data_IF_903402558217
#
_entry.id   IF_903402558217
#
_cell.length_a   1.000
_cell.length_b   1.000
_cell.length_c   1.000
_cell.angle_alpha   90.00
_cell.angle_beta   90.00
_cell.angle_gamma   90.00
#
_symmetry.space_group_name_H-M   'P 1'
#
loop_
_entity.id
_entity.type
_entity.pdbx_description
1 polymer ?
#
# COMPACT_ATOMS: atom_id res chain seq x y z
N UNK A 1 2.07 -3.93 31.82
CA UNK A 1 1.71 -3.71 30.30
C UNK A 1 1.08 -5.11 29.54
N UNK A 2 0.11 -4.84 28.63
CA UNK A 2 -0.73 -6.38 28.09
C UNK A 2 0.34 -6.87 27.01
N UNK A 3 0.56 -8.00 27.01
CA UNK A 3 1.38 -8.81 25.34
C UNK A 3 0.43 -8.17 24.49
N UNK A 4 1.31 -8.21 23.41
CA UNK A 4 0.82 -7.60 22.17
C UNK A 4 1.39 -8.44 21.08
N UNK A 5 1.16 -9.33 20.58
CA UNK A 5 1.51 -10.20 19.49
C UNK A 5 1.01 -9.49 18.09
N UNK A 6 1.71 -10.37 16.78
CA UNK A 6 1.63 -10.08 16.02
C UNK A 6 1.07 -11.27 15.21
N UNK A 7 -0.08 -11.30 14.50
CA UNK A 7 -1.25 -12.60 14.52
C UNK A 7 -1.04 -13.52 13.11
N UNK A 8 -0.67 -12.24 11.80
CA UNK A 8 -0.63 -12.18 10.54
C UNK A 8 0.05 -11.47 10.02
N UNK A 9 0.62 -11.32 9.22
CA UNK A 9 1.66 -10.95 7.79
C UNK A 9 0.90 -10.97 6.84
N UNK A 10 1.29 -9.85 5.72
CA UNK A 10 1.19 -9.72 4.19
C UNK A 10 2.01 -8.54 3.80
N UNK A 11 2.99 -9.05 2.41
CA UNK A 11 3.72 -8.50 1.87
C UNK A 11 3.66 -8.22 0.37
N UNK A 12 3.91 -7.35 -0.50
CA UNK A 12 4.17 -6.97 -1.72
C UNK A 12 5.11 -6.27 -1.52
N UNK A 13 6.44 -6.91 -2.42
CA UNK A 13 7.44 -6.27 -2.64
C UNK A 13 7.63 -6.65 -4.09
N UNK A 14 9.16 -6.03 -4.39
CA UNK A 14 9.77 -6.34 -5.74
C UNK A 14 10.37 -7.66 -5.56
N UNK A 15 10.57 -8.26 -4.66
CA UNK A 15 10.90 -9.93 -4.64
C UNK A 15 9.95 -10.76 -4.67
N UNK A 16 8.55 -10.32 -4.58
CA UNK A 16 7.58 -11.49 -4.29
C UNK A 16 5.83 -10.82 -3.31
N UNK A 17 4.89 -10.82 -4.20
CA UNK A 17 3.64 -10.98 -3.91
C UNK A 17 3.20 -11.86 -2.64
N UNK A 18 2.64 -12.15 -1.49
CA UNK A 18 2.49 -12.77 -0.37
C UNK A 18 3.83 -12.96 0.24
N UNK A 19 3.81 -13.07 1.60
CA UNK A 19 4.84 -13.77 2.69
C UNK A 19 5.42 -14.62 2.28
N UNK A 20 5.24 -15.36 1.91
CA UNK A 20 5.64 -17.13 1.24
C UNK A 20 6.53 -17.02 0.31
N UNK A 21 6.03 -16.33 -0.61
CA UNK A 21 7.01 -15.77 -2.00
C UNK A 21 8.25 -14.92 -1.31
N UNK A 22 8.10 -13.94 -0.76
CA UNK A 22 8.76 -13.14 -0.23
C UNK A 22 9.83 -13.64 0.77
N UNK A 23 9.52 -14.19 1.78
CA UNK A 23 10.44 -15.23 2.76
C UNK A 23 11.24 -16.23 1.85
N UNK A 24 10.81 -17.03 0.50
CA UNK A 24 11.80 -17.84 -0.18
C UNK A 24 12.60 -17.13 -0.97
N UNK A 25 12.21 -16.19 -1.41
CA UNK A 25 12.93 -14.73 -2.38
C UNK A 25 14.27 -13.90 -1.48
N UNK A 26 13.82 -13.60 -0.19
CA UNK A 26 14.92 -12.95 0.85
C UNK A 26 15.94 -13.76 1.21
N UNK A 27 15.52 -15.38 1.50
CA UNK A 27 16.75 -15.65 2.39
C UNK A 27 17.50 -16.39 1.44
N UNK A 28 17.08 -16.79 -0.35
CA UNK A 28 17.44 -16.73 -1.03
C UNK A 28 18.80 -15.63 -1.92
N UNK A 29 18.72 -14.78 -1.25
CA UNK A 29 19.75 -13.13 -1.80
C UNK A 29 18.82 -12.68 -3.17
N UNK A 30 17.89 -13.55 -3.34
CA UNK A 30 17.28 -12.42 -4.84
C UNK A 30 17.35 -11.23 -4.30
N UNK A 31 17.73 -10.78 -5.23
CA UNK A 31 17.65 -8.86 -5.79
C UNK A 31 16.16 -8.52 -6.14
N UNK A 32 15.74 -7.80 -5.84
CA UNK A 32 14.32 -6.85 -5.60
C UNK A 32 14.95 -6.07 -7.03
N UNK A 33 16.00 -5.41 -7.39
CA UNK A 33 16.29 -4.13 -7.87
C UNK A 33 16.54 -4.64 -9.32
N UNK A 34 15.94 -3.89 -10.63
CA UNK A 34 16.52 -4.29 -11.53
C UNK A 34 16.26 -2.91 -12.44
N UNK A 35 16.30 -2.99 -13.96
CA UNK A 35 15.73 -1.65 -14.61
C UNK A 35 14.42 -1.21 -14.43
N UNK A 36 14.04 -0.03 -14.46
CA UNK A 36 12.89 0.70 -14.67
C UNK A 36 12.05 0.09 -15.56
N UNK A 37 11.35 -0.19 -15.85
CA UNK A 37 9.90 -0.53 -16.66
C UNK A 37 8.44 -0.03 -16.67
N UNK A 38 8.59 0.54 -15.65
CA UNK A 38 7.23 1.92 -15.42
C UNK A 38 6.99 2.86 -15.79
N UNK A 39 7.95 3.66 -16.75
CA UNK A 39 8.54 4.81 -17.55
C UNK A 39 9.91 4.39 -18.00
N UNK A 40 9.90 5.51 -19.04
CA UNK A 40 10.91 5.78 -19.79
C UNK A 40 12.07 6.22 -18.86
N UNK A 41 13.67 5.39 -18.40
CA UNK A 41 14.50 5.58 -18.04
C UNK A 41 15.39 6.38 -18.23
N UNK A 42 15.94 6.59 -19.79
CA UNK A 42 16.52 6.17 -20.34
C UNK A 42 17.73 7.71 -20.19
N UNK A 43 17.14 8.90 -19.96
CA UNK A 43 17.65 9.84 -19.63
C UNK A 43 17.95 10.34 -18.72
N UNK A 44 17.88 9.43 -17.50
CA UNK A 44 18.72 9.60 -16.36
C UNK A 44 19.79 9.12 -15.62
N UNK A 45 20.18 9.66 -15.10
CA UNK A 45 21.73 9.28 -14.11
C UNK A 45 21.74 7.82 -13.87
N UNK A 46 20.58 7.54 -13.17
CA UNK A 46 19.79 6.25 -12.00
C UNK A 46 18.82 5.62 -12.86
N UNK A 47 19.01 4.29 -13.71
CA UNK A 47 17.67 3.74 -14.51
C UNK A 47 17.53 1.99 -13.89
N UNK A 48 17.94 2.33 -12.49
CA UNK A 48 17.44 0.93 -11.82
C UNK A 48 16.80 1.00 -10.55
N UNK A 49 15.46 -0.07 -10.52
CA UNK A 49 14.34 0.82 -9.19
C UNK A 49 14.37 -0.48 -8.91
N UNK A 50 13.33 -0.86 -7.43
CA UNK A 50 13.01 -1.93 -6.74
C UNK A 50 11.27 -1.60 -7.47
N UNK A 51 10.63 -2.48 -8.27
CA UNK A 51 9.65 -2.09 -9.11
C UNK A 51 8.86 -3.19 -8.51
N UNK A 52 7.49 -3.33 -8.18
CA UNK A 52 6.56 -4.42 -8.02
C UNK A 52 6.48 -5.53 -9.47
N UNK A 53 7.34 -6.76 -9.42
CA UNK A 53 6.95 -7.04 -10.87
C UNK A 53 5.92 -8.52 -10.84
N UNK A 54 5.36 -8.11 -12.29
CA UNK A 54 4.07 -8.58 -12.78
C UNK A 54 2.86 -8.88 -11.68
N UNK A 55 2.68 -7.34 -11.29
CA UNK A 55 1.87 -6.75 -10.52
C UNK A 55 0.52 -7.00 -11.88
N UNK A 56 -0.65 -7.58 -11.26
CA UNK A 56 -1.88 -7.38 -11.89
C UNK A 56 -2.98 -7.39 -10.78
N UNK A 57 -3.39 -6.01 -10.63
CA UNK A 57 -4.07 -5.74 -9.24
C UNK A 57 -5.47 -6.70 -9.53
N UNK A 58 -5.84 -6.83 -10.65
CA UNK A 58 -7.02 -7.66 -11.25
C UNK A 58 -7.22 -9.13 -10.63
N UNK A 59 -6.40 -9.56 -10.37
CA UNK A 59 -6.32 -10.81 -9.86
C UNK A 59 -6.29 -11.19 -8.37
N UNK A 60 -6.40 -9.82 -7.40
CA UNK A 60 -6.22 -9.81 -5.74
C UNK A 60 -7.35 -9.13 -5.53
N UNK A 61 -7.85 -8.06 -6.27
CA UNK A 61 -9.07 -7.45 -5.26
C UNK A 61 -10.09 -7.02 -7.15
N UNK A 62 -11.13 -6.18 -6.17
CA UNK A 62 -12.51 -5.99 -7.26
C UNK A 62 -11.84 -4.88 -8.19
N UNK A 63 -12.07 -5.07 -9.46
CA UNK A 63 -12.33 -3.98 -10.65
C UNK A 63 -12.76 -2.22 -10.26
N UNK A 64 -13.70 -2.24 -8.98
CA UNK A 64 -14.30 -1.42 -8.56
C UNK A 64 -13.09 -0.41 -7.71
N UNK A 65 -12.54 -1.14 -6.80
CA UNK A 65 -11.65 -0.60 -6.18
C UNK A 65 -10.76 -0.59 -6.80
N UNK A 66 -9.82 -0.94 -7.80
CA UNK A 66 -8.89 -0.37 -8.86
C UNK A 66 -8.97 0.61 -9.30
N UNK A 67 -10.62 0.70 -10.09
CA UNK A 67 -10.63 1.86 -10.51
C UNK A 67 -10.64 3.53 -9.77
N UNK A 68 -10.95 3.29 -7.78
CA UNK A 68 -11.10 3.93 -7.03
C UNK A 68 -9.14 4.27 -6.31
N UNK A 69 -8.44 3.35 -6.71
CA UNK A 69 -7.08 3.13 -5.70
C UNK A 69 -6.00 3.82 -6.62
N UNK A 70 -4.69 4.16 -6.26
CA UNK A 70 -3.71 4.72 -6.87
C UNK A 70 -2.84 3.04 -6.52
N UNK A 71 -1.69 2.88 -6.90
CA UNK A 71 -0.77 1.64 -6.67
C UNK A 71 -0.53 1.27 -5.36
N UNK A 72 -0.10 2.40 -4.19
CA UNK A 72 0.39 2.23 -3.24
C UNK A 72 -0.62 1.77 -2.16
N UNK A 73 -1.85 2.22 -2.38
CA UNK A 73 -3.85 2.17 -1.70
C UNK A 73 -3.83 0.02 -2.32
N UNK A 74 -3.42 0.47 -4.06
CA UNK A 74 -3.62 -1.13 -3.81
C UNK A 74 -2.45 -2.54 -3.65
N UNK A 75 -1.61 -1.96 -2.91
CA UNK A 75 -0.12 -2.58 -2.39
C UNK A 75 -0.72 -3.01 -0.78
N UNK A 76 -1.16 -2.13 -0.02
CA UNK A 76 -1.39 -2.10 0.91
C UNK A 76 -3.16 -2.84 1.04
N UNK A 77 -4.01 -2.94 0.26
CA UNK A 77 -5.03 -3.60 0.69
C UNK A 77 -4.75 -4.95 0.29
N UNK A 78 -3.87 -5.37 -0.62
CA UNK A 78 -3.82 -6.84 -0.54
C UNK A 78 -2.61 -7.18 0.22
N UNK A 79 -1.84 -6.64 0.80
CA UNK A 79 -1.01 -7.01 2.10
C UNK A 79 -2.08 -7.24 3.11
N UNK A 80 -3.36 -6.71 3.62
CA UNK A 80 -3.83 -6.48 4.87
C UNK A 80 -4.85 -7.54 4.49
N UNK A 81 -4.99 -7.57 3.49
CA UNK A 81 -5.88 -9.07 3.07
C UNK A 81 -5.59 -10.39 2.98
N UNK A 82 -4.14 -10.38 3.16
CA UNK A 82 -3.20 -11.80 3.10
C UNK A 82 -2.99 -11.66 4.69
N UNK A 83 -2.71 -10.35 5.55
CA UNK A 83 -2.43 -10.46 6.91
C UNK A 83 -3.89 -10.86 7.77
N UNK A 84 -4.98 -10.55 7.58
CA UNK A 84 -6.16 -10.56 8.29
C UNK A 84 -6.67 -12.42 7.43
N UNK A 85 -6.42 -13.00 6.68
CA UNK A 85 -6.50 -14.33 5.97
C UNK A 85 -5.44 -15.25 6.75
N UNK A 86 -4.35 -14.71 7.10
CA UNK A 86 -3.42 -15.23 7.80
C UNK A 86 -3.77 -15.52 9.52
N UNK A 87 -4.20 -14.51 9.97
CA UNK A 87 -4.37 -13.86 11.64
C UNK A 87 -5.64 -14.94 11.90
N UNK A 88 -6.62 -15.23 10.77
CA UNK A 88 -7.87 -16.23 11.07
C UNK A 88 -8.36 -15.41 12.42
N UNK A 89 -8.45 -14.46 12.66
CA UNK A 89 -8.78 -13.01 13.12
C UNK A 89 -10.32 -13.10 12.94
N UNK A 90 -11.96 -13.08 13.82
CA UNK A 90 -12.78 -12.53 13.66
C UNK A 90 -12.86 -10.82 13.59
N UNK A 91 -13.41 -9.97 12.87
CA UNK A 91 -12.94 -8.75 12.68
C UNK A 91 -14.13 -8.38 14.06
N UNK A 92 -13.84 -7.61 15.25
CA UNK A 92 -15.09 -7.22 16.07
C UNK A 92 -15.29 -5.51 15.66
N UNK A 93 -15.82 -5.27 14.97
CA UNK A 93 -15.88 -3.94 14.19
C UNK A 93 -15.34 -2.44 14.81
N UNK A 94 -16.11 -2.20 16.18
CA UNK A 94 -15.63 -1.20 17.29
C UNK A 94 -14.34 -1.49 17.77
N UNK A 95 -13.73 -2.83 18.22
CA UNK A 95 -12.57 -3.01 18.68
C UNK A 95 -11.44 -3.36 17.54
N UNK A 96 -11.76 -3.31 16.20
CA UNK A 96 -10.56 -2.81 15.60
C UNK A 96 -10.33 -1.68 14.75
N UNK A 97 -9.37 -1.64 14.54
CA UNK A 97 -8.52 -0.24 14.26
C UNK A 97 -7.42 -0.65 12.97
N UNK A 98 -7.15 0.61 12.66
CA UNK A 98 -6.18 0.53 11.66
C UNK A 98 -5.15 1.71 11.81
N UNK A 99 -3.95 1.18 11.73
CA UNK A 99 -2.91 2.17 11.72
C UNK A 99 -1.96 1.95 10.22
N UNK A 100 -1.63 2.99 9.85
CA UNK A 100 -1.47 2.77 8.73
C UNK A 100 -0.14 3.91 8.25
N UNK A 101 1.23 3.13 7.97
CA UNK A 101 1.97 4.32 7.75
C UNK A 101 2.57 4.55 6.12
N UNK A 102 3.08 5.64 5.70
CA UNK A 102 3.07 6.02 4.06
C UNK A 102 4.01 6.86 4.18
N UNK A 103 5.51 7.00 3.25
CA UNK A 103 6.08 7.60 3.47
C UNK A 103 5.59 9.15 1.83
N UNK A 104 5.22 8.98 1.50
CA UNK A 104 4.67 9.31 -0.01
C UNK A 104 3.45 9.01 -0.56
N UNK A 105 2.31 9.51 -0.98
CA UNK A 105 1.16 9.32 -1.14
C UNK A 105 0.86 9.55 -2.74
N UNK A 106 -0.01 8.47 -3.86
CA UNK A 106 -0.49 8.73 -5.36
C UNK A 106 0.21 9.46 -6.06
N UNK A 107 1.66 9.40 -5.74
CA UNK A 107 2.70 9.51 -6.96
C UNK A 107 2.52 9.45 -8.06
N UNK A 108 2.26 7.80 -8.88
CA UNK A 108 1.85 7.86 -10.23
C UNK A 108 0.43 8.94 -10.28
N UNK A 109 -0.81 8.65 -9.59
CA UNK A 109 -1.49 9.48 -9.57
C UNK A 109 -0.83 11.01 -9.94
N UNK A 110 -0.45 11.92 -9.51
CA UNK A 110 0.47 12.83 -9.78
C UNK A 110 0.98 13.38 -10.39
N UNK A 111 1.80 12.57 -10.62
CA UNK A 111 2.92 12.28 -12.31
C UNK A 111 1.76 12.32 -13.63
N UNK A 112 1.08 11.79 -13.55
CA UNK A 112 0.23 11.33 -14.56
C UNK A 112 -0.65 12.77 -14.96
N UNK A 113 -1.25 13.08 -13.64
CA UNK A 113 -2.61 14.36 -13.90
C UNK A 113 -1.49 15.66 -13.85
N UNK A 114 -0.39 15.49 -13.59
CA UNK A 114 0.63 16.83 -14.31
C UNK A 114 0.86 16.39 -15.74
N UNK A 115 1.40 15.65 -16.11
CA UNK A 115 1.64 15.16 -17.49
C UNK A 115 0.32 15.55 -18.64
N UNK A 116 -1.25 15.30 -17.88
CA UNK A 116 -2.09 15.46 -18.36
C UNK A 116 -2.81 16.88 -18.35
N UNK A 117 -1.98 18.15 -17.44
CA UNK A 117 -2.53 19.02 -17.55
C UNK A 117 -1.48 20.10 -18.36
N UNK A 118 -0.20 19.55 -18.27
CA UNK A 118 0.78 19.96 -19.02
C UNK A 118 0.48 19.67 -20.97
N UNK A 119 0.25 18.50 -21.05
CA UNK A 119 -0.21 18.79 -22.35
C UNK A 119 -1.49 18.79 -22.73
N UNK A 120 -2.07 19.85 -22.42
CA UNK A 120 -3.74 20.68 -22.45
C UNK A 120 -4.49 19.08 -22.86
N UNK A 121 -4.23 18.24 -21.85
CA UNK A 121 -5.69 16.77 -21.46
C UNK A 121 -5.91 17.42 -20.95
N UNK A 122 -6.61 18.88 -20.80
CA UNK A 122 -7.21 18.61 -18.48
C UNK A 122 -8.07 17.73 -18.41
N UNK A 123 -9.24 17.76 -19.63
CA UNK A 123 -10.19 16.20 -19.40
C UNK A 123 -10.31 14.91 -19.17
N UNK A 124 -8.63 14.90 -19.10
CA UNK A 124 -8.33 13.53 -18.14
C UNK A 124 -8.71 13.93 -16.66
N UNK A 125 -8.22 14.78 -15.92
CA UNK A 125 -8.14 15.02 -14.45
C UNK A 125 -9.54 14.99 -14.23
N UNK A 126 -9.82 13.33 -13.75
CA UNK A 126 -10.89 13.37 -12.79
C UNK A 126 -11.34 13.40 -11.98
N UNK A 127 -12.91 13.32 -10.98
CA UNK A 127 -13.45 13.79 -9.59
C UNK A 127 -12.28 12.60 -8.34
N UNK A 128 -11.78 11.84 -9.05
CA UNK A 128 -11.22 10.50 -8.22
C UNK A 128 -9.61 11.05 -7.87
N UNK A 129 -9.21 12.48 -8.25
CA UNK A 129 -7.83 12.64 -8.35
C UNK A 129 -7.49 13.04 -6.84
N UNK A 130 -8.36 13.64 -5.90
CA UNK A 130 -8.05 13.84 -4.64
C UNK A 130 -8.14 12.33 -3.60
N UNK A 131 -9.03 11.56 -3.72
CA UNK A 131 -8.85 10.57 -2.96
C UNK A 131 -7.63 9.69 -3.34
N UNK A 132 -7.04 9.69 -4.69
CA UNK A 132 -6.01 8.60 -5.00
C UNK A 132 -5.36 9.75 -4.13
N UNK A 133 -4.56 10.74 -4.06
CA UNK A 133 -3.69 11.08 -3.68
C UNK A 133 -3.49 11.29 -1.85
N UNK A 134 -4.21 11.11 -1.17
CA UNK A 134 -4.94 10.95 0.39
C UNK A 134 -4.03 10.34 0.40
N UNK A 135 -3.15 9.95 1.77
CA UNK A 135 -2.76 8.62 2.54
C UNK A 135 -3.11 8.25 3.49
N UNK A 136 -4.41 8.80 3.94
CA UNK A 136 -5.19 7.82 4.95
C UNK A 136 -6.79 6.98 4.27
N UNK A 137 -6.68 7.45 2.83
CA UNK A 137 -7.81 6.48 1.95
C UNK A 137 -7.74 5.33 1.83
N UNK A 138 -6.10 4.76 1.63
CA UNK A 138 -5.69 3.47 2.06
C UNK A 138 -6.07 2.88 2.80
N UNK A 139 -5.66 3.59 4.58
CA UNK A 139 -6.78 2.91 5.75
C UNK A 139 -8.17 2.43 5.90
N UNK A 140 -8.41 4.14 5.05
CA UNK A 140 -10.24 4.19 4.52
C UNK A 140 -11.17 2.83 4.11
N UNK A 141 -10.40 2.83 2.95
CA UNK A 141 -10.92 1.63 2.07
C UNK A 141 -10.87 -0.11 2.60
N UNK A 142 -9.89 -0.17 3.21
CA UNK A 142 -9.79 -1.28 4.39
C UNK A 142 -10.90 -1.40 5.50
N UNK A 143 -10.70 -0.40 5.77
CA UNK A 143 -12.51 0.18 6.70
C UNK A 143 -13.18 0.11 6.83
N UNK A 144 -13.40 0.73 5.39
CA UNK A 144 -14.59 0.30 4.73
C UNK A 144 -15.27 -1.53 4.41
N UNK A 145 -14.37 -1.87 3.62
CA UNK A 145 -14.63 -3.16 3.21
C UNK A 145 -14.38 -4.07 4.33
N UNK A 146 -13.69 -4.01 5.59
CA UNK A 146 -14.03 -4.87 6.22
C UNK A 146 -15.27 -4.81 7.68
N UNK A 147 -15.66 -3.40 7.50
CA UNK A 147 -16.46 -2.63 8.84
C UNK A 147 -15.76 -2.53 9.89
N UNK A 148 -14.64 -1.75 9.46
CA UNK A 148 -14.00 -1.37 11.02
C UNK A 148 -14.30 -0.44 11.54
N UNK A 149 -14.22 -0.23 12.58
CA UNK A 149 -14.68 1.27 13.20
C UNK A 149 -14.16 1.71 14.36
N UNK A 150 -13.19 1.15 14.94
CA UNK A 150 -12.34 1.55 15.47
C UNK A 150 -11.27 2.67 15.17
N UNK A 151 -10.53 2.94 15.69
CA UNK A 151 -9.19 3.83 15.16
C UNK A 151 -8.86 3.93 13.77
N UNK A 152 -8.80 5.07 12.80
CA UNK A 152 -7.92 4.33 11.88
C UNK A 152 -7.40 5.85 11.69
N UNK A 153 -6.10 6.01 11.54
CA UNK A 153 -4.74 6.53 11.78
C UNK A 153 -3.79 6.95 10.25
N UNK A 154 -3.39 7.57 10.10
CA UNK A 154 -2.07 7.05 9.19
C UNK A 154 -0.81 7.94 9.64
N UNK A 155 0.34 7.61 9.52
CA UNK A 155 1.54 7.92 9.98
C UNK A 155 2.59 8.20 9.04
N UNK A 156 3.17 9.55 8.77
CA UNK A 156 3.95 9.69 8.00
C UNK A 156 5.51 10.40 8.19
N UNK A 157 6.18 9.47 8.30
CA UNK A 157 7.81 10.10 8.86
C UNK A 157 8.46 9.72 8.10
N UNK A 158 8.41 9.79 6.61
CA UNK A 158 9.31 9.16 5.59
C UNK A 158 9.39 7.76 5.97
N UNK A 159 10.84 7.13 5.68
CA UNK A 159 11.29 5.89 5.42
C UNK A 159 10.95 4.97 7.39
N UNK A 160 11.16 5.78 7.93
CA UNK A 160 10.09 5.09 9.63
C UNK A 160 8.70 4.91 9.68
N UNK A 161 8.17 5.43 8.65
CA UNK A 161 6.65 5.23 8.94
C UNK A 161 6.30 4.10 9.19
N UNK A 162 6.61 3.34 8.69
CA UNK A 162 5.89 1.71 9.03
C UNK A 162 6.34 0.99 10.43
N UNK A 163 7.65 1.47 11.06
CA UNK A 163 7.49 1.36 11.93
C UNK A 163 7.19 2.11 12.88
N UNK A 164 6.57 3.54 12.84
CA UNK A 164 6.06 4.07 14.12
C UNK A 164 4.28 3.82 13.62
N UNK A 165 4.08 3.26 12.63
CA UNK A 165 2.47 2.81 12.43
C UNK A 165 2.58 1.74 13.35
N UNK A 166 3.47 0.71 13.46
CA UNK A 166 3.19 -0.53 14.59
C UNK A 166 3.66 0.22 16.06
N UNK A 167 4.06 0.97 15.81
CA UNK A 167 4.12 1.79 17.53
C UNK A 167 2.87 2.36 18.06
N UNK A 168 2.43 2.97 17.14
CA UNK A 168 1.29 3.93 17.27
C UNK A 168 0.15 3.11 17.17
N UNK A 169 0.30 1.32 16.88
CA UNK A 169 -1.03 0.61 17.10
C UNK A 169 -1.09 0.19 18.42
N UNK A 170 0.77 -0.53 18.78
CA UNK A 170 1.06 -0.52 20.23
C UNK A 170 0.59 0.08 20.94
N UNK A 171 0.54 1.70 20.86
CA UNK A 171 0.24 2.20 22.10
C UNK A 171 -1.22 2.47 22.65
N UNK A 172 -2.05 2.09 20.96
CA UNK A 172 -4.00 2.53 21.14
C UNK A 172 -4.40 1.11 21.83
N UNK A 173 -3.74 0.13 22.22
CA UNK A 173 -4.40 -1.42 22.35
C UNK A 173 -3.45 -1.28 23.57
N UNK A 174 -3.01 -0.31 24.79
CA UNK A 174 -2.57 -0.74 25.63
C UNK A 174 -3.53 0.20 26.61
#
# INVERSE_FOLDING_TARGET
>A
MKKIVITGMGAVTPIGIGVDTYWKNITAGVSGIDTIKSFDASELAVQIAGEVKNFNPSDYMPKDLIRKTDPFMQYAYIAAEEALKQSNLEIEPERTGIVMGTAMNGIATIAFTQDALSGAAHKKVGPRFIPKILGNIAAANIAIDHNIQGPSLTVSTACSSGGDAINTACMCMQ
#
